data_IF_929875604849
#
_entry.id   IF_929875604849
#
_cell.length_a   1.000
_cell.length_b   1.000
_cell.length_c   1.000
_cell.angle_alpha   90.00
_cell.angle_beta   90.00
_cell.angle_gamma   90.00
#
_symmetry.space_group_name_H-M   'P 1'
#
loop_
_entity.id
_entity.type
_entity.pdbx_description
1 polymer ?
#
# COMPACT_ATOMS: atom_id res chain seq x y z
N UNK A 1 -5.85 -7.85 3.90
CA UNK A 1 -4.56 -8.58 3.22
C UNK A 1 -4.64 -8.18 2.28
N UNK A 2 -4.95 -7.29 1.46
CA UNK A 2 -4.38 -6.81 0.14
C UNK A 2 -3.47 -5.68 -0.07
N UNK A 3 -3.90 -4.42 0.74
CA UNK A 3 -3.24 -3.66 0.52
C UNK A 3 -1.57 -3.34 0.60
N UNK A 4 -1.16 -3.71 2.00
CA UNK A 4 0.36 -4.06 2.35
C UNK A 4 0.90 -5.04 1.51
N UNK A 5 0.35 -5.84 1.14
CA UNK A 5 0.84 -6.95 0.48
C UNK A 5 0.79 -6.73 -0.73
N UNK A 6 -0.47 -6.25 -1.36
CA UNK A 6 -0.64 -5.97 -2.59
C UNK A 6 0.68 -4.25 -3.19
N UNK A 7 1.18 -3.80 -2.34
CA UNK A 7 1.67 -2.29 -2.63
C UNK A 7 3.38 -2.82 -2.64
N UNK A 8 3.80 -3.85 -2.26
CA UNK A 8 5.19 -4.21 -2.68
C UNK A 8 4.63 -5.14 -3.90
N UNK A 9 3.77 -6.16 -3.73
CA UNK A 9 3.67 -7.25 -4.56
C UNK A 9 2.64 -6.76 -6.14
N UNK A 10 1.86 -5.81 -5.77
CA UNK A 10 1.69 -5.05 -7.24
C UNK A 10 2.43 -4.60 -7.63
N UNK A 11 3.60 -3.94 -7.11
CA UNK A 11 4.70 -3.10 -7.88
C UNK A 11 5.80 -4.05 -8.33
N UNK A 12 5.51 -5.05 -7.88
CA UNK A 12 6.17 -6.35 -8.08
C UNK A 12 5.61 -7.31 -8.71
N UNK A 13 4.76 -7.82 -8.37
CA UNK A 13 4.26 -9.05 -9.22
C UNK A 13 3.24 -8.30 -9.86
N UNK A 14 2.51 -7.39 -9.61
CA UNK A 14 2.00 -6.49 -11.19
C UNK A 14 2.87 -6.41 -12.05
N UNK A 15 4.01 -5.54 -11.55
CA UNK A 15 4.91 -5.29 -13.02
C UNK A 15 5.52 -6.65 -13.73
N UNK A 16 4.99 -8.10 -13.11
CA UNK A 16 5.60 -9.20 -13.10
C UNK A 16 4.65 -10.02 -13.99
N UNK A 17 3.49 -9.10 -13.77
CA UNK A 17 2.40 -9.91 -14.59
C UNK A 17 2.08 -9.65 -15.54
N UNK A 18 1.86 -7.74 -15.27
CA UNK A 18 1.60 -7.32 -16.11
C UNK A 18 2.87 -6.42 -17.22
N UNK A 19 4.30 -7.09 -16.87
CA UNK A 19 5.14 -7.32 -17.79
C UNK A 19 4.99 -7.21 -18.93
N UNK A 20 5.76 -6.69 -19.92
CA UNK A 20 5.60 -6.70 -21.36
C UNK A 20 6.82 -8.69 -21.78
N UNK A 21 6.47 -9.10 -22.64
CA UNK A 21 7.11 -10.42 -22.69
C UNK A 21 8.61 -9.87 -22.68
N UNK A 22 9.24 -8.84 -23.36
CA UNK A 22 10.59 -8.56 -22.92
C UNK A 22 11.06 -8.40 -21.72
N UNK A 23 10.38 -7.85 -20.05
CA UNK A 23 10.88 -7.61 -18.85
C UNK A 23 10.29 -8.90 -18.12
N UNK A 24 10.03 -9.70 -18.51
CA UNK A 24 9.19 -11.36 -17.65
C UNK A 24 10.47 -11.66 -17.31
N UNK A 25 10.35 -11.88 -16.17
CA UNK A 25 11.41 -12.69 -15.31
C UNK A 25 10.41 -13.42 -14.31
N UNK A 26 10.02 -14.43 -14.80
CA UNK A 26 9.39 -16.14 -13.97
C UNK A 26 9.88 -16.44 -12.73
N UNK A 27 11.26 -16.49 -12.94
CA UNK A 27 12.44 -17.29 -11.83
C UNK A 27 12.21 -16.19 -10.60
N UNK A 28 12.44 -14.89 -11.02
CA UNK A 28 12.45 -13.83 -9.81
C UNK A 28 11.00 -13.49 -9.23
N UNK A 29 9.54 -13.76 -9.88
CA UNK A 29 8.88 -14.18 -10.11
C UNK A 29 8.44 -15.08 -8.93
N UNK A 30 8.87 -15.94 -8.77
CA UNK A 30 8.74 -17.52 -7.94
C UNK A 30 9.85 -17.42 -6.67
N UNK A 31 10.78 -16.45 -6.80
CA UNK A 31 11.54 -16.42 -5.48
C UNK A 31 11.20 -15.06 -4.55
N UNK A 32 10.39 -14.57 -5.26
CA UNK A 32 9.56 -13.30 -4.61
C UNK A 32 8.40 -13.87 -4.18
N UNK A 33 7.60 -14.62 -4.78
CA UNK A 33 6.28 -15.65 -3.86
C UNK A 33 7.02 -16.41 -2.40
N UNK A 34 8.03 -17.38 -3.09
CA UNK A 34 8.83 -17.91 -1.56
C UNK A 34 9.04 -17.54 -0.52
N UNK A 35 9.33 -16.08 -0.67
CA UNK A 35 9.64 -15.20 0.23
C UNK A 35 8.88 -13.98 1.37
N UNK A 36 6.88 -14.69 -0.01
CA UNK A 36 5.74 -13.58 0.16
C UNK A 36 6.34 -12.09 0.04
N UNK A 37 7.24 -11.80 -0.87
CA UNK A 37 7.77 -10.35 -0.77
C UNK A 37 7.87 -9.86 0.52
N UNK A 38 8.91 -10.57 1.25
CA UNK A 38 9.37 -9.85 2.78
C UNK A 38 10.68 -10.80 2.51
N UNK A 39 11.38 -10.61 1.50
CA UNK A 39 13.07 -11.35 2.04
C UNK A 39 13.67 -10.31 3.71
N UNK A 40 14.15 -11.55 3.83
CA UNK A 40 15.01 -11.41 5.16
C UNK A 40 16.60 -10.73 4.54
N UNK A 41 17.47 -9.76 4.97
CA UNK A 41 18.85 -9.48 5.10
C UNK A 41 19.93 -10.40 4.35
N UNK A 42 19.65 -11.51 4.62
CA UNK A 42 20.78 -12.44 3.79
C UNK A 42 19.83 -12.60 2.13
N UNK A 43 18.26 -12.67 2.02
CA UNK A 43 18.03 -12.86 0.89
C UNK A 43 17.85 -11.24 0.13
N UNK A 44 17.71 -9.91 0.60
CA UNK A 44 17.89 -9.06 -0.05
C UNK A 44 19.17 -8.96 -0.92
N UNK A 45 20.38 -9.48 0.04
CA UNK A 45 21.70 -9.45 -1.03
C UNK A 45 21.92 -10.29 -2.35
N UNK A 46 20.67 -11.14 -2.56
CA UNK A 46 20.52 -12.09 -3.62
C UNK A 46 19.65 -11.29 -4.70
N UNK A 47 18.45 -10.68 -3.43
CA UNK A 47 17.50 -10.26 -4.38
C UNK A 47 17.44 -8.80 -4.97
N UNK A 48 18.37 -8.21 -4.56
CA UNK A 48 17.78 -6.68 -4.47
C UNK A 48 18.96 -6.61 -6.37
N UNK A 49 20.27 -7.01 -6.48
CA UNK A 49 20.42 -6.80 -7.92
C UNK A 49 19.06 -7.20 -8.99
N UNK A 50 18.59 -8.14 -8.48
CA UNK A 50 17.18 -8.85 -10.13
C UNK A 50 16.46 -8.09 -10.18
N UNK A 51 15.82 -7.78 -8.98
CA UNK A 51 14.60 -6.84 -8.80
C UNK A 51 14.98 -5.34 -9.31
N UNK A 52 16.24 -4.79 -8.88
CA UNK A 52 16.53 -3.37 -9.64
C UNK A 52 16.81 -3.50 -10.77
N UNK A 53 17.71 -4.60 -11.45
CA UNK A 53 17.43 -4.66 -13.37
C UNK A 53 15.90 -4.98 -13.78
N UNK A 54 15.13 -5.58 -13.12
CA UNK A 54 13.45 -6.12 -13.51
C UNK A 54 12.83 -4.56 -13.57
N UNK A 55 13.22 -4.04 -12.53
CA UNK A 55 12.40 -2.29 -12.43
C UNK A 55 13.18 -1.17 -13.36
N UNK A 56 14.13 -0.93 -13.92
CA UNK A 56 14.83 -0.33 -14.74
C UNK A 56 14.66 -1.12 -15.96
N UNK A 57 14.07 -2.32 -16.08
CA UNK A 57 13.94 -2.98 -17.82
C UNK A 57 12.48 -2.50 -17.63
N UNK A 58 11.52 -2.58 -16.88
CA UNK A 58 10.32 -2.05 -16.68
C UNK A 58 10.30 -0.47 -17.19
N UNK A 59 11.14 0.31 -16.75
CA UNK A 59 11.16 2.35 -16.61
C UNK A 59 11.58 2.03 -18.15
N UNK A 60 12.51 1.53 -18.84
CA UNK A 60 13.05 1.73 -19.86
C UNK A 60 11.92 1.14 -21.10
N UNK A 61 11.29 0.72 -20.73
CA UNK A 61 10.21 0.40 -21.71
C UNK A 61 9.03 0.99 -21.80
N UNK A 62 8.70 1.16 -21.11
CA UNK A 62 7.89 2.51 -20.78
C UNK A 62 8.44 3.50 -21.44
N UNK A 63 9.07 3.95 -20.75
CA UNK A 63 9.50 5.83 -21.52
C UNK A 63 10.15 5.48 -23.22
N UNK A 64 10.43 4.13 -23.86
CA UNK A 64 11.02 3.88 -25.09
C UNK A 64 9.43 4.08 -25.72
N UNK A 65 8.50 3.17 -25.17
CA UNK A 65 6.88 3.02 -25.80
C UNK A 65 6.17 3.99 -26.05
N UNK A 66 6.26 5.19 -25.34
CA UNK A 66 6.00 6.77 -24.82
C UNK A 66 7.00 7.97 -25.45
N UNK A 67 8.10 7.45 -25.66
CA UNK A 67 9.07 8.50 -26.30
C UNK A 67 9.25 9.84 -24.88
N UNK A 68 9.00 9.28 -24.19
CA UNK A 68 9.22 10.79 -22.76
C UNK A 68 9.89 9.65 -21.62
N UNK A 69 10.16 10.44 -20.47
CA UNK A 69 10.88 9.98 -19.34
C UNK A 69 9.54 9.89 -18.63
N UNK A 70 9.59 8.72 -17.33
CA UNK A 70 8.30 8.92 -16.36
C UNK A 70 8.74 10.19 -15.16
N UNK A 71 9.68 11.02 -15.42
CA UNK A 71 9.71 12.21 -14.54
C UNK A 71 9.21 12.88 -15.34
N UNK A 72 9.17 13.13 -16.48
CA UNK A 72 7.97 13.79 -17.26
C UNK A 72 6.96 14.15 -17.22
N UNK A 73 6.02 12.68 -17.17
CA UNK A 73 5.10 12.30 -17.52
C UNK A 73 4.50 12.10 -15.38
N UNK A 74 5.06 12.02 -14.59
CA UNK A 74 4.91 12.49 -13.27
C UNK A 74 5.38 13.77 -12.84
N UNK A 75 5.37 14.24 -13.89
CA UNK A 75 5.40 16.27 -13.75
C UNK A 75 4.69 16.81 -14.62
N UNK A 76 3.36 16.00 -15.50
CA UNK A 76 2.38 16.69 -16.03
C UNK A 76 1.10 16.35 -15.38
N UNK A 77 -0.13 17.15 -16.30
CA UNK A 77 -1.33 16.79 -15.68
C UNK A 77 -1.90 16.07 -16.70
N UNK A 78 -1.49 15.04 -16.75
CA UNK A 78 -1.58 13.88 -17.94
C UNK A 78 -2.43 12.81 -16.41
N UNK A 79 -3.41 12.12 -17.44
CA UNK A 79 -4.01 10.94 -17.03
C UNK A 79 -2.92 9.83 -15.83
N UNK A 80 -1.89 9.99 -16.68
CA UNK A 80 -0.70 8.67 -16.43
C UNK A 80 0.23 9.29 -15.35
N UNK A 81 -0.02 10.57 -14.95
CA UNK A 81 0.75 11.34 -14.39
C UNK A 81 1.14 10.77 -12.71
N UNK A 82 -0.40 10.26 -12.29
CA UNK A 82 -0.48 9.56 -11.01
C UNK A 82 0.09 7.97 -11.29
N UNK A 83 -0.11 7.56 -12.10
CA UNK A 83 0.83 5.88 -12.58
C UNK A 83 2.41 5.94 -12.44
N UNK A 84 2.54 7.19 -13.09
CA UNK A 84 4.32 7.36 -12.96
C UNK A 84 5.05 8.02 -11.77
N UNK A 85 4.62 8.58 -11.34
CA UNK A 85 4.63 8.83 -9.57
C UNK A 85 4.52 7.79 -8.94
N UNK A 86 3.80 6.90 -8.80
CA UNK A 86 3.40 5.84 -8.26
C UNK A 86 4.61 5.07 -8.36
N UNK A 87 4.83 4.45 -9.67
CA UNK A 87 6.26 3.65 -10.39
C UNK A 87 7.44 4.27 -9.93
N UNK A 88 7.58 5.97 -9.71
CA UNK A 88 9.69 6.43 -9.07
C UNK A 88 8.99 5.78 -7.92
N UNK A 89 8.24 6.60 -7.19
CA UNK A 89 7.85 6.68 -5.73
C UNK A 89 8.50 4.94 -5.39
N UNK A 90 7.47 3.95 -6.24
CA UNK A 90 8.03 2.63 -6.11
C UNK A 90 9.27 2.13 -6.01
N UNK A 91 9.99 2.42 -7.20
CA UNK A 91 11.40 2.44 -7.92
C UNK A 91 12.54 2.64 -6.40
N UNK A 92 11.91 4.08 -6.24
CA UNK A 92 12.93 5.14 -5.12
C UNK A 92 12.88 4.42 -3.76
N UNK A 93 11.62 3.79 -3.27
CA UNK A 93 11.66 2.36 -2.08
C UNK A 93 12.23 1.36 -2.55
N UNK A 94 12.27 0.28 -3.47
CA UNK A 94 12.95 -0.60 -3.47
C UNK A 94 14.91 -0.24 -3.66
N UNK A 95 14.84 0.74 -4.20
CA UNK A 95 16.36 1.27 -4.13
C UNK A 95 16.77 1.88 -2.65
N UNK A 96 16.34 2.11 -1.81
CA UNK A 96 16.22 2.26 -0.40
C UNK A 96 16.14 0.91 0.45
N UNK A 97 15.47 -0.12 -0.20
CA UNK A 97 15.47 -1.06 0.38
C UNK A 97 16.88 -1.70 0.46
N UNK A 98 17.35 -1.64 -0.50
CA UNK A 98 18.47 -2.31 -1.24
C UNK A 98 19.78 -1.60 -1.15
N UNK A 99 19.55 -0.54 -0.66
CA UNK A 99 21.30 0.60 -0.41
C UNK A 99 21.35 0.17 1.48
N UNK A 100 22.27 -0.46 1.59
CA UNK A 100 22.68 -0.87 2.74
C UNK A 100 22.76 0.63 3.64
N UNK A 101 23.50 1.38 3.15
CA UNK A 101 23.39 2.95 4.03
C UNK A 101 22.76 3.50 4.37
N UNK A 102 21.47 3.17 3.95
CA UNK A 102 20.19 3.56 3.82
C UNK A 102 19.39 3.68 5.06
N UNK A 103 18.68 4.24 5.90
CA UNK A 103 17.96 4.61 6.99
C UNK A 103 16.79 3.51 6.85
N UNK A 104 15.98 3.39 5.84
CA UNK A 104 15.01 2.81 5.59
C UNK A 104 15.64 0.93 5.49
N UNK A 105 16.30 0.61 4.66
CA UNK A 105 17.30 -0.46 4.95
C UNK A 105 17.21 -0.79 6.03
N UNK A 106 18.10 -0.19 7.35
CA UNK A 106 18.74 -0.04 8.43
C UNK A 106 17.42 -1.03 9.12
N UNK A 107 16.31 -0.04 9.58
CA UNK A 107 14.89 0.05 10.12
C UNK A 107 14.70 -1.35 9.13
N UNK A 108 14.38 -1.45 8.30
CA UNK A 108 13.43 -2.97 7.57
C UNK A 108 14.14 -4.53 8.19
N UNK A 109 15.58 -4.04 8.07
CA UNK A 109 16.47 -5.52 8.47
C UNK A 109 16.22 -5.73 10.00
N UNK A 110 16.25 -4.65 10.94
CA UNK A 110 15.91 -5.35 11.99
C UNK A 110 14.01 -5.47 12.13
N UNK A 111 13.41 -5.09 11.38
CA UNK A 111 12.12 -5.20 12.20
C UNK A 111 11.47 -6.37 10.93
N UNK A 112 11.90 -6.86 10.17
CA UNK A 112 11.70 -7.80 8.65
C UNK A 112 10.48 -9.34 9.48
N UNK A 113 11.70 -9.28 10.52
CA UNK A 113 11.62 -11.08 10.98
C UNK A 113 10.23 -11.34 11.88
N UNK A 114 10.03 -10.21 12.46
CA UNK A 114 8.63 -9.65 13.28
C UNK A 114 7.77 -9.30 12.62
N UNK A 115 8.15 -8.55 11.81
CA UNK A 115 7.18 -8.19 10.65
C UNK A 115 5.95 -9.43 9.65
N UNK A 116 6.97 -10.12 9.32
CA UNK A 116 6.32 -12.09 8.46
C UNK A 116 5.81 -12.29 9.52
N UNK A 117 5.87 -12.72 10.53
CA UNK A 117 5.01 -13.57 11.82
C UNK A 117 3.90 -12.28 12.23
N UNK A 118 4.01 -11.35 12.10
CA UNK A 118 2.96 -10.45 12.34
C UNK A 118 1.73 -10.17 11.26
N UNK A 119 1.55 -9.81 10.45
CA UNK A 119 1.37 -9.05 9.20
C UNK A 119 0.71 -10.09 8.85
N UNK A 120 0.42 -11.96 8.82
CA UNK A 120 -0.33 -12.55 8.99
C UNK A 120 -1.49 -13.14 9.89
N UNK A 121 -1.57 -12.56 10.67
CA UNK A 121 -2.02 -13.01 12.13
C UNK A 121 -2.70 -11.66 12.09
N UNK A 122 -2.20 -10.54 12.16
CA UNK A 122 -2.69 -9.05 12.33
C UNK A 122 -3.69 -9.05 11.08
N UNK A 123 -3.70 -9.04 9.84
CA UNK A 123 -4.34 -8.69 8.62
C UNK A 123 -5.65 -10.07 8.90
N UNK A 124 -5.73 -10.69 9.82
CA UNK A 124 -7.24 -11.95 10.15
C UNK A 124 -7.94 -11.06 10.97
N UNK A 125 -7.04 -10.57 12.65
CA UNK A 125 -7.61 -9.99 13.36
C UNK A 125 -8.22 -8.92 13.18
N UNK A 126 -7.48 -7.75 12.41
CA UNK A 126 -8.22 -6.15 12.41
C UNK A 126 -8.96 -6.68 10.98
N UNK A 127 -9.29 -7.81 10.09
CA UNK A 127 -10.29 -7.50 9.63
C UNK A 127 -11.83 -8.34 10.34
N UNK A 128 -11.49 -8.85 11.04
CA UNK A 128 -12.73 -9.23 12.06
C UNK A 128 -12.73 -7.79 12.85
N UNK A 129 -12.19 -7.44 13.30
CA UNK A 129 -11.97 -6.11 14.28
C UNK A 129 -13.24 -4.87 13.50
N UNK A 130 -12.56 -4.88 12.21
CA UNK A 130 -12.98 -3.50 11.01
C UNK A 130 -14.59 -4.20 10.70
N UNK A 131 -14.81 -4.70 10.88
CA UNK A 131 -16.16 -5.88 9.98
C UNK A 131 -17.34 -5.09 10.80
N UNK A 132 -17.26 -5.04 12.18
CA UNK A 132 -18.86 -4.67 12.33
C UNK A 132 -18.74 -3.65 13.10
N UNK A 133 -17.98 -2.40 13.03
CA UNK A 133 -18.08 -1.17 13.04
C UNK A 133 -18.52 -0.25 11.47
N UNK A 134 -17.84 -1.42 10.63
CA UNK A 134 -18.03 -0.99 9.30
C UNK A 134 -19.50 -1.12 9.01
N UNK A 135 -19.91 -2.84 9.17
CA UNK A 135 -21.19 -2.45 9.19
C UNK A 135 -22.42 -1.66 9.64
N UNK A 136 -22.04 -1.27 10.53
CA UNK A 136 -23.33 -0.95 11.63
C UNK A 136 -23.41 0.61 10.77
N UNK A 137 -22.21 1.41 10.58
CA UNK A 137 -21.85 2.36 10.46
C UNK A 137 -22.68 2.91 8.81
N UNK A 138 -22.58 1.93 7.75
CA UNK A 138 -23.70 1.56 6.68
C UNK A 138 -24.84 0.73 6.97
N UNK A 139 -25.25 0.39 7.98
CA UNK A 139 -26.42 0.11 7.97
C UNK A 139 -27.84 1.38 9.20
N UNK A 140 -26.69 2.48 9.44
CA UNK A 140 -27.38 3.33 9.95
C UNK A 140 -27.08 4.55 8.93
N UNK A 141 -26.37 4.79 7.98
CA UNK A 141 -25.98 5.67 6.48
C UNK A 141 -26.98 5.27 6.09
N UNK A 142 -27.27 3.93 4.88
CA UNK A 142 -28.01 3.35 4.34
C UNK A 142 -29.63 2.53 4.91
N UNK A 143 -30.71 2.67 5.21
CA UNK A 143 -31.62 1.61 5.62
C UNK A 143 -32.18 0.53 5.09
N UNK A 144 -32.35 1.08 3.69
CA UNK A 144 -32.00 -0.10 2.61
C UNK A 144 -30.76 -0.90 2.34
N UNK A 145 -31.58 -2.49 2.24
CA UNK A 145 -30.18 -3.18 1.32
C UNK A 145 -29.67 -2.68 -0.05
N UNK A 146 -31.12 -2.46 -0.79
CA UNK A 146 -30.43 -2.02 -2.41
C UNK A 146 -29.35 -0.75 -2.24
N UNK A 147 -29.67 0.08 -1.46
CA UNK A 147 -28.77 1.47 -0.97
C UNK A 147 -27.47 0.92 -0.59
N UNK A 148 -27.38 -0.32 -0.02
CA UNK A 148 -25.90 -0.93 0.54
C UNK A 148 -25.21 -1.19 -0.33
N UNK A 149 -25.99 -2.11 -1.27
CA UNK A 149 -25.58 -2.56 -2.44
C UNK A 149 -24.68 -1.49 -3.76
N UNK A 150 -25.03 -0.29 -3.53
CA UNK A 150 -24.89 0.80 -4.51
C UNK A 150 -23.51 1.21 -3.94
N UNK A 151 -23.47 1.28 -2.16
CA UNK A 151 -22.31 2.11 -1.02
C UNK A 151 -21.28 1.23 -1.48
N UNK A 152 -20.81 -0.28 -2.37
CA UNK A 152 -19.93 -0.92 -2.33
C UNK A 152 -18.56 -0.63 -2.60
N UNK A 153 -18.28 0.49 -3.44
CA UNK A 153 -16.95 1.50 -3.35
C UNK A 153 -16.72 2.14 -2.34
N UNK A 154 -17.70 2.53 -1.27
CA UNK A 154 -17.62 3.15 -0.13
C UNK A 154 -17.15 2.41 1.52
N UNK A 155 -18.09 1.33 1.37
CA UNK A 155 -17.70 0.24 1.66
C UNK A 155 -16.73 -0.35 2.03
N UNK A 156 -15.81 -1.07 0.80
CA UNK A 156 -14.17 -0.99 0.20
C UNK A 156 -13.30 0.03 0.60
N UNK A 157 -13.81 1.11 0.47
CA UNK A 157 -12.82 2.47 0.84
C UNK A 157 -12.50 2.83 2.07
N UNK A 158 -13.64 2.86 2.82
CA UNK A 158 -13.19 2.47 4.66
C UNK A 158 -12.96 1.40 5.30
N UNK A 159 -13.33 0.16 4.95
CA UNK A 159 -12.81 -0.90 5.44
C UNK A 159 -11.31 -1.35 5.14
N UNK A 160 -10.81 -1.08 3.89
CA UNK A 160 -9.21 -1.34 3.40
C UNK A 160 -8.45 0.38 4.47
N UNK A 161 -8.92 1.30 4.47
CA UNK A 161 -8.27 1.70 4.75
C UNK A 161 -8.22 2.16 6.69
N UNK A 162 -9.27 1.37 7.51
CA UNK A 162 -9.38 0.96 8.10
C UNK A 162 -8.78 0.00 8.73
N UNK A 163 -8.75 -1.23 8.27
CA UNK A 163 -8.43 -2.42 8.39
C UNK A 163 -6.12 -2.01 8.26
N UNK A 164 -5.75 -1.00 7.36
CA UNK A 164 -4.67 -0.89 7.83
C UNK A 164 -4.28 0.19 8.61
N UNK A 165 -5.16 0.98 8.95
CA UNK A 165 -5.05 1.51 10.65
C UNK A 165 -4.80 0.41 11.77
N UNK A 166 -5.52 -0.47 11.58
CA UNK A 166 -5.68 -1.40 12.97
C UNK A 166 -4.11 -1.90 13.21
N UNK A 167 -4.05 -2.50 11.20
CA UNK A 167 -2.91 -3.17 11.77
C UNK A 167 -1.69 -1.79 11.67
N UNK A 168 -1.16 -1.34 11.31
CA UNK A 168 -0.34 -0.20 12.00
C UNK A 168 -0.24 -0.14 13.46
N UNK A 169 -1.31 -0.02 13.89
CA UNK A 169 -1.58 0.38 15.22
C UNK A 169 -0.83 -1.08 16.18
N UNK A 170 -1.31 -2.37 16.11
CA UNK A 170 -1.13 -3.41 16.45
C UNK A 170 0.13 -3.62 15.75
N UNK A 171 1.32 -3.23 15.26
CA UNK A 171 2.44 -2.98 14.61
C UNK A 171 3.47 -2.99 15.37
N UNK A 172 2.91 -1.80 15.88
CA UNK A 172 3.86 -1.02 16.83
C UNK A 172 3.86 -1.52 18.14
N UNK A 173 2.60 -1.72 18.81
CA UNK A 173 2.62 -2.97 20.14
C UNK A 173 3.08 -4.24 20.05
N UNK A 174 3.57 -4.72 18.91
CA UNK A 174 3.51 -6.01 18.67
C UNK A 174 5.26 -6.39 18.03
N UNK A 175 5.57 -5.20 17.38
CA UNK A 175 7.05 -5.37 16.63
C UNK A 175 7.79 -3.97 16.98
N UNK A 176 7.34 -3.18 17.80
CA UNK A 176 8.09 -2.16 18.46
C UNK A 176 7.66 -0.67 17.13
N UNK A 177 8.33 0.42 17.79
CA UNK A 177 8.04 1.21 16.58
C UNK A 177 9.23 1.36 16.25
N UNK A 178 9.64 0.71 15.65
CA UNK A 178 10.75 0.92 14.26
C UNK A 178 9.98 0.35 13.29
N UNK A 179 9.75 -1.10 13.78
CA UNK A 179 8.26 -1.67 12.62
C UNK A 179 7.77 -0.92 12.21
N UNK A 180 6.93 -0.08 13.04
CA UNK A 180 5.36 0.99 12.55
C UNK A 180 5.97 1.85 11.70
N UNK A 181 7.20 2.85 12.20
CA UNK A 181 8.14 3.46 11.38
C UNK A 181 8.35 3.22 9.84
N UNK A 182 8.29 1.75 10.02
CA UNK A 182 8.94 1.61 8.62
C UNK A 182 7.92 1.24 8.00
N UNK A 183 6.86 0.57 8.29
CA UNK A 183 6.06 0.37 7.45
C UNK A 183 4.78 1.83 7.30
N UNK A 184 4.99 2.97 7.86
CA UNK A 184 4.29 3.83 7.59
C UNK A 184 5.25 5.11 6.71
N UNK A 185 6.57 4.31 6.99
CA UNK A 185 7.70 4.94 5.63
C UNK A 185 7.28 4.62 4.30
N UNK A 186 7.00 3.48 3.93
CA UNK A 186 6.67 2.89 2.91
C UNK A 186 5.34 2.62 2.64
N UNK A 187 4.21 3.12 3.34
CA UNK A 187 2.77 3.65 2.82
C UNK A 187 3.28 5.06 2.67
N UNK A 188 3.47 6.20 2.94
CA UNK A 188 3.61 7.50 2.49
C UNK A 188 4.30 7.80 1.26
N UNK A 189 5.52 6.90 0.60
CA UNK A 189 6.09 6.70 -0.49
C UNK A 189 5.12 5.88 -1.55
N UNK A 190 4.20 5.05 -0.70
CA UNK A 190 3.00 4.04 -1.81
C UNK A 190 2.03 4.78 -1.99
N UNK A 191 1.21 6.05 -1.48
CA UNK A 191 0.21 6.62 -1.48
C UNK A 191 -0.36 6.75 -2.83
N UNK A 192 0.71 7.26 -3.38
CA UNK A 192 -0.11 7.21 -5.00
C UNK A 192 -0.53 6.38 -5.41
N UNK A 193 -0.14 5.03 -5.53
CA UNK A 193 -0.72 3.63 -5.45
C UNK A 193 -1.60 3.25 -4.95
N UNK A 194 -1.71 4.06 -3.81
CA UNK A 194 -2.89 3.40 -2.70
C UNK A 194 -3.98 4.05 -2.99
N UNK A 195 -4.05 5.51 -3.59
CA UNK A 195 -4.82 6.40 -3.91
C UNK A 195 -5.66 6.04 -5.06
N UNK A 196 -4.75 5.47 -6.25
CA UNK A 196 -5.36 4.87 -7.15
C UNK A 196 -6.04 3.12 -7.41
N UNK A 197 -5.98 2.50 -6.29
CA UNK A 197 -7.08 1.78 -5.94
C UNK A 197 -8.01 2.05 -4.62
N UNK A 198 -8.04 1.92 -4.06
CA UNK A 198 -9.14 1.90 -2.85
C UNK A 198 -10.32 2.91 -2.52
N UNK A 199 -10.07 4.07 -3.07
CA UNK A 199 -11.36 5.21 -3.10
C UNK A 199 -11.38 5.81 -4.61
N UNK A 200 -10.83 5.42 -5.72
CA UNK A 200 -10.69 5.55 -6.93
C UNK A 200 -12.16 6.13 -7.39
N UNK A 201 -13.45 5.61 -6.81
CA UNK A 201 -14.39 5.79 -7.18
C UNK A 201 -15.66 6.73 -6.49
N UNK A 202 -15.02 6.67 -5.53
CA UNK A 202 -15.93 7.94 -4.51
C UNK A 202 -15.63 9.03 -4.40
N UNK A 203 -16.75 9.65 -5.00
CA UNK A 203 -17.16 10.97 -5.13
C UNK A 203 -17.03 12.34 -3.51
N UNK A 204 -17.00 11.34 -2.43
CA UNK A 204 -16.88 12.10 -1.44
C UNK A 204 -16.41 11.91 -0.38
N UNK A 205 -15.13 10.95 -0.57
CA UNK A 205 -14.53 10.15 0.38
C UNK A 205 -14.09 11.16 1.84
N UNK A 206 -14.22 12.65 1.56
CA UNK A 206 -13.86 13.16 2.58
C UNK A 206 -14.85 13.06 3.73
N UNK A 207 -16.15 13.48 3.30
CA UNK A 207 -17.11 13.34 4.12
C UNK A 207 -17.32 11.75 4.57
N UNK A 208 -17.31 11.14 4.40
CA UNK A 208 -17.59 9.23 4.25
C UNK A 208 -16.68 9.24 5.02
N UNK A 209 -15.34 9.70 5.14
CA UNK A 209 -14.48 9.91 6.02
C UNK A 209 -14.59 10.73 7.63
N UNK A 210 -15.20 11.35 7.65
CA UNK A 210 -15.52 12.51 8.63
C UNK A 210 -16.85 11.94 9.72
N UNK A 211 -17.42 11.52 8.74
CA UNK A 211 -18.97 11.06 9.74
C UNK A 211 -18.27 9.69 9.80
N UNK A 212 -17.21 8.91 9.50
CA UNK A 212 -16.95 7.36 9.89
C UNK A 212 -16.05 8.11 11.50
N UNK A 213 -15.59 8.62 11.35
CA UNK A 213 -14.33 8.88 12.16
C UNK A 213 -15.31 9.00 13.72
N UNK A 214 -16.43 10.10 13.37
CA UNK A 214 -17.12 11.09 14.29
C UNK A 214 -18.15 9.59 14.90
N UNK A 215 -18.84 8.57 14.19
CA UNK A 215 -19.23 7.56 14.61
C UNK A 215 -18.51 6.46 15.39
N UNK A 216 -17.10 6.47 15.18
CA UNK A 216 -15.92 5.65 16.18
C UNK A 216 -16.26 6.05 17.57
N UNK A 217 -16.30 7.14 17.65
CA UNK A 217 -16.39 7.73 19.03
C UNK A 217 -14.71 8.07 19.48
N UNK A 218 -13.74 7.57 18.84
CA UNK A 218 -12.31 7.34 19.53
C UNK A 218 -12.18 8.68 20.17
N UNK A 219 -10.85 8.08 21.23
CA UNK A 219 -10.32 9.36 21.63
C UNK A 219 -9.21 9.90 20.64
N UNK A 220 -9.05 11.56 21.36
CA UNK A 220 -8.07 11.94 19.98
C UNK A 220 -7.01 12.06 19.71
N UNK A 221 -6.16 10.89 20.34
CA UNK A 221 -4.83 10.34 19.83
C UNK A 221 -5.51 9.05 19.17
N UNK A 222 -5.91 8.18 19.05
CA UNK A 222 -6.62 7.28 18.41
C UNK A 222 -7.12 7.73 17.04
N UNK A 223 -8.28 8.81 17.20
CA UNK A 223 -8.68 9.49 16.02
C UNK A 223 -7.63 10.13 15.13
N UNK A 224 -6.78 10.56 15.83
CA UNK A 224 -5.78 11.11 15.07
C UNK A 224 -4.84 10.07 13.96
N UNK A 225 -4.41 9.06 14.86
CA UNK A 225 -3.77 7.89 14.11
C UNK A 225 -4.90 7.40 13.06
N UNK A 226 -5.75 6.96 13.24
CA UNK A 226 -6.91 6.30 11.93
C UNK A 226 -6.68 7.43 11.07
N UNK A 227 -7.11 8.73 11.28
CA UNK A 227 -7.44 9.68 10.23
C UNK A 227 -5.83 10.30 9.28
N UNK A 228 -4.69 9.94 9.85
CA UNK A 228 -3.66 9.96 9.38
C UNK A 228 -3.51 9.47 8.34
N UNK A 229 -3.89 7.76 8.45
CA UNK A 229 -3.71 6.44 7.27
C UNK A 229 -5.09 6.54 6.35
N UNK A 230 -5.99 7.23 6.99
CA UNK A 230 -7.53 7.82 6.04
C UNK A 230 -6.96 8.85 4.61
N UNK A 231 -5.87 9.63 5.11
CA UNK A 231 -5.40 10.99 4.34
C UNK A 231 -4.23 10.49 3.42
N UNK A 232 -3.77 9.50 3.49
CA UNK A 232 -2.88 8.62 2.70
C UNK A 232 -3.80 8.14 1.44
N UNK A 233 -5.13 7.20 1.25
CA UNK A 233 -6.31 6.96 1.03
C UNK A 233 -6.77 8.41 -0.09
N UNK A 234 -6.96 9.18 0.41
CA UNK A 234 -7.22 10.64 -0.56
C UNK A 234 -6.91 11.01 -1.16
N UNK A 235 -8.20 11.32 -2.67
CA UNK A 235 -7.49 12.09 -3.91
C UNK A 235 -7.48 13.21 -4.18
N UNK A 236 -6.44 13.83 -4.30
CA UNK A 236 -6.91 15.42 -4.38
C UNK A 236 -7.68 15.63 -5.72
N UNK A 237 -8.65 16.72 -5.31
CA UNK A 237 -9.48 17.00 -6.44
C UNK A 237 -8.92 18.24 -6.93
#
# INVERSE_FOLDING_TARGET
MMLLHLILSCMIAGSLACSDDHCKDISLANELLEVKFLPSGKQLGTLCPKVLTFLECEKEFIECSEGRSLEEFASSDEAKAEAARAMLNGISLIRDLCDEDSSFHNDYIVSVDCFRDFILDAGRMCRENVAEPIEKFFEELYPSEDDRAEALAEIGCLRDAFEVACIMDNLGDSCGSVAQRTAMTALEKLKDAIKSGSCAGVENAADLKSRFLDFLELEDEERSKVQGIFDLFKRRR
#
